data_IF_883536968315
#
_entry.id   IF_883536968315
#
_cell.length_a   1.000
_cell.length_b   1.000
_cell.length_c   1.000
_cell.angle_alpha   90.00
_cell.angle_beta   90.00
_cell.angle_gamma   90.00
#
_symmetry.space_group_name_H-M   'P 1'
#
loop_
_entity.id
_entity.type
_entity.pdbx_description
1 polymer ?
#
# COMPACT_ATOMS: atom_id res chain seq x y z
N UNK A 1 -3.54 20.57 -1.48
CA UNK A 1 -2.60 20.88 -2.51
C UNK A 1 -1.04 19.46 -1.80
N UNK A 2 -1.09 19.55 -0.88
CA UNK A 2 -0.04 18.55 -0.48
C UNK A 2 -0.58 17.07 -0.58
N UNK A 3 -1.78 16.85 -0.65
CA UNK A 3 -2.42 15.31 -1.05
C UNK A 3 -2.20 15.12 -2.78
N UNK A 4 -2.02 16.24 -3.10
CA UNK A 4 -1.75 16.24 -4.84
C UNK A 4 -0.13 16.06 -5.11
N UNK A 5 0.69 16.55 -4.40
CA UNK A 5 1.95 16.61 -4.54
C UNK A 5 2.52 15.19 -4.21
N UNK A 6 1.87 14.62 -3.14
CA UNK A 6 2.27 13.24 -2.32
C UNK A 6 1.98 12.26 -3.68
N UNK A 7 0.85 12.48 -4.07
CA UNK A 7 -0.19 11.22 -4.91
C UNK A 7 1.14 11.19 -6.20
N UNK A 8 1.35 12.75 -7.03
CA UNK A 8 1.95 12.54 -7.90
C UNK A 8 3.84 12.19 -7.53
N UNK A 9 4.02 12.97 -6.33
CA UNK A 9 5.43 11.44 -6.18
C UNK A 9 5.61 10.45 -6.46
N UNK A 10 4.56 9.69 -5.43
CA UNK A 10 4.29 8.52 -5.64
C UNK A 10 4.12 7.73 -6.93
N UNK A 11 3.18 8.26 -7.79
CA UNK A 11 3.40 8.04 -9.26
C UNK A 11 4.55 7.92 -10.29
N UNK A 12 5.24 8.67 -9.98
CA UNK A 12 6.87 8.86 -10.05
C UNK A 12 7.61 7.62 -9.87
N UNK A 13 7.63 7.53 -8.47
CA UNK A 13 8.34 6.36 -7.67
C UNK A 13 7.51 4.93 -8.10
N UNK A 14 6.16 4.67 -8.48
CA UNK A 14 5.39 3.81 -9.24
C UNK A 14 5.96 3.48 -10.37
N UNK A 15 6.24 4.25 -11.35
CA UNK A 15 6.90 4.55 -12.44
C UNK A 15 8.58 3.74 -12.78
N UNK A 16 9.08 4.17 -11.73
CA UNK A 16 10.36 4.50 -11.42
C UNK A 16 10.50 2.19 -11.17
N UNK A 17 9.64 2.11 -10.02
CA UNK A 17 9.91 0.49 -9.82
C UNK A 17 9.12 -0.21 -10.94
N UNK A 18 8.43 0.31 -12.00
CA UNK A 18 7.60 -0.54 -12.79
C UNK A 18 8.92 -1.20 -13.89
N UNK A 19 9.79 0.05 -14.09
CA UNK A 19 10.61 0.09 -15.18
C UNK A 19 11.75 -1.28 -15.08
N UNK A 20 12.11 -0.86 -12.99
CA UNK A 20 13.23 -1.92 -12.82
C UNK A 20 12.45 -2.94 -12.00
N UNK A 21 10.97 -3.07 -12.64
CA UNK A 21 10.64 -4.62 -11.79
C UNK A 21 11.63 -6.15 -11.89
N UNK A 22 12.31 -6.39 -13.03
CA UNK A 22 12.67 -7.80 -13.25
C UNK A 22 14.16 -7.12 -12.68
N UNK A 23 15.19 -6.33 -12.40
CA UNK A 23 16.77 -5.24 -11.77
C UNK A 23 16.26 -5.61 -10.19
N UNK A 24 15.21 -5.70 -9.55
CA UNK A 24 15.00 -5.10 -8.41
C UNK A 24 15.04 -7.15 -7.58
N UNK A 25 14.05 -7.95 -8.42
CA UNK A 25 14.34 -9.53 -7.96
C UNK A 25 16.08 -9.67 -7.63
N UNK A 26 17.06 -9.84 -9.42
CA UNK A 26 18.04 -9.63 -9.28
C UNK A 26 18.70 -8.75 -7.99
N UNK A 27 18.98 -7.73 -7.68
CA UNK A 27 19.69 -7.27 -6.60
C UNK A 27 19.70 -8.01 -5.18
N UNK A 28 18.52 -8.55 -4.86
CA UNK A 28 18.03 -9.11 -4.00
C UNK A 28 18.42 -10.15 -3.33
N UNK A 29 18.52 -11.00 -4.78
CA UNK A 29 18.27 -12.39 -4.38
C UNK A 29 19.06 -13.08 -5.81
N UNK A 30 20.05 -14.53 -5.87
CA UNK A 30 20.30 -15.08 -6.82
C UNK A 30 19.11 -16.29 -7.00
N UNK A 31 18.40 -16.40 -6.23
CA UNK A 31 17.25 -17.43 -7.02
C UNK A 31 16.27 -16.74 -8.05
N UNK A 32 16.31 -17.79 -9.00
CA UNK A 32 15.40 -17.47 -10.10
C UNK A 32 13.78 -17.53 -10.01
N UNK A 33 13.72 -18.39 -9.17
CA UNK A 33 12.28 -18.99 -8.66
C UNK A 33 11.91 -17.20 -8.01
N UNK A 34 12.75 -16.46 -7.07
CA UNK A 34 12.25 -15.34 -5.97
C UNK A 34 12.43 -14.42 -6.78
N UNK A 35 13.31 -14.08 -8.22
CA UNK A 35 13.15 -13.21 -9.37
C UNK A 35 12.00 -13.13 -9.80
N UNK A 36 11.62 -13.88 -10.62
CA UNK A 36 10.39 -14.17 -10.99
C UNK A 36 9.21 -13.87 -10.21
N UNK A 37 9.31 -14.03 -9.08
CA UNK A 37 8.23 -14.00 -8.13
C UNK A 37 8.11 -12.45 -7.93
N UNK A 38 8.70 -12.01 -7.63
CA UNK A 38 8.72 -10.61 -7.28
C UNK A 38 8.07 -9.94 -8.60
N UNK A 39 8.95 -10.18 -9.73
CA UNK A 39 8.53 -9.47 -11.02
C UNK A 39 7.01 -9.67 -11.34
N UNK A 40 6.43 -10.42 -10.70
CA UNK A 40 5.04 -10.96 -10.42
C UNK A 40 4.22 -9.29 -9.54
N UNK A 41 4.77 -9.59 -8.38
CA UNK A 41 4.05 -8.53 -6.97
C UNK A 41 4.72 -7.05 -7.81
N UNK A 42 5.53 -6.71 -8.06
CA UNK A 42 5.80 -5.71 -8.15
C UNK A 42 4.78 -4.51 -9.26
N UNK A 43 3.93 -4.72 -9.81
CA UNK A 43 2.82 -3.75 -10.35
C UNK A 43 2.09 -3.87 -9.11
N UNK A 44 1.56 -5.20 -8.52
CA UNK A 44 0.27 -4.62 -7.22
C UNK A 44 1.59 -4.07 -5.68
N UNK A 45 2.79 -3.80 -6.04
CA UNK A 45 3.28 -3.18 -4.90
C UNK A 45 3.44 -1.45 -5.74
N UNK A 46 3.66 -1.07 -7.08
CA UNK A 46 3.70 -0.05 -7.54
C UNK A 46 1.94 0.53 -7.12
N UNK A 47 0.89 -0.29 -7.68
CA UNK A 47 -0.38 0.43 -7.36
C UNK A 47 -0.82 0.50 -5.79
N UNK A 48 -0.24 -0.03 -4.55
CA UNK A 48 -0.47 -0.25 -4.14
C UNK A 48 0.18 1.51 -2.82
N UNK A 49 1.25 1.80 -3.61
CA UNK A 49 2.28 2.90 -3.27
C UNK A 49 1.54 4.45 -3.47
N UNK A 50 0.13 4.49 -4.25
CA UNK A 50 0.01 5.67 -4.29
C UNK A 50 -1.30 5.72 -3.46
N UNK A 51 -1.94 4.72 -2.82
CA UNK A 51 -2.66 4.73 -1.71
C UNK A 51 -2.34 4.82 -0.53
N UNK A 52 -0.53 4.56 -0.21
CA UNK A 52 -0.01 5.01 0.87
C UNK A 52 0.80 6.33 0.57
N UNK A 53 0.72 7.01 0.08
CA UNK A 53 1.00 7.98 -0.10
C UNK A 53 0.23 8.94 0.05
N UNK A 54 -1.18 8.97 -0.35
CA UNK A 54 -2.00 9.29 0.31
C UNK A 54 -2.25 9.51 1.71
N UNK A 55 -2.79 8.14 2.56
CA UNK A 55 -2.66 7.91 3.93
C UNK A 55 -1.49 8.61 4.43
N UNK A 56 0.10 8.62 3.96
CA UNK A 56 0.82 9.33 4.53
C UNK A 56 0.93 10.87 5.35
N UNK A 57 0.20 11.65 3.79
CA UNK A 57 -0.05 13.38 3.97
C UNK A 57 -0.94 13.25 4.84
N UNK A 58 -1.92 12.66 4.81
CA UNK A 58 -3.14 12.82 5.62
C UNK A 58 -3.25 12.31 7.03
N UNK A 59 -2.63 11.69 6.92
CA UNK A 59 -1.50 11.39 8.81
C UNK A 59 -1.02 12.01 9.43
N UNK A 60 -0.10 13.00 8.26
CA UNK A 60 1.14 14.01 8.71
C UNK A 60 -0.44 15.48 8.94
N UNK A 61 -1.30 15.39 8.36
CA UNK A 61 -2.01 16.49 8.66
C UNK A 61 -2.50 16.35 9.64
N UNK A 62 -3.56 14.67 10.23
CA UNK A 62 -3.85 14.74 11.58
C UNK A 62 -2.84 14.53 12.84
N UNK A 63 -1.99 14.82 12.52
CA UNK A 63 -0.53 14.96 13.15
C UNK A 63 -0.09 16.87 13.55
N UNK A 64 -0.56 17.04 12.37
CA UNK A 64 0.16 18.28 12.71
C UNK A 64 -0.98 19.29 13.19
N UNK A 65 -2.70 18.70 13.18
CA UNK A 65 -3.27 19.45 14.49
C UNK A 65 -4.06 18.95 15.25
N UNK A 66 -3.09 17.87 15.89
CA UNK A 66 -2.94 17.08 17.38
C UNK A 66 -3.98 15.80 17.39
N UNK A 67 -4.80 15.81 16.10
CA UNK A 67 -5.61 14.84 15.96
C UNK A 67 -5.33 13.29 15.89
N UNK A 68 -3.87 13.05 16.27
CA UNK A 68 -3.14 11.97 15.95
C UNK A 68 -4.36 10.34 16.42
N UNK A 69 -5.74 10.38 17.73
CA UNK A 69 -5.89 9.40 18.40
C UNK A 69 -6.98 8.88 17.14
N UNK A 70 -7.06 10.01 16.52
CA UNK A 70 -8.40 9.44 15.00
C UNK A 70 -7.21 8.50 13.83
N UNK A 71 -5.96 8.80 13.58
CA UNK A 71 -5.44 8.52 12.61
C UNK A 71 -4.95 6.95 13.09
N UNK A 72 -4.49 7.10 14.52
CA UNK A 72 -4.11 5.84 15.10
C UNK A 72 -5.33 4.59 15.05
N UNK A 73 -6.59 4.73 15.61
CA UNK A 73 -7.59 4.09 15.44
C UNK A 73 -8.13 3.64 14.03
N UNK A 74 -8.06 4.70 13.24
CA UNK A 74 -8.61 4.10 11.73
C UNK A 74 -7.24 3.21 11.06
N UNK A 75 -6.36 3.61 11.36
CA UNK A 75 -4.70 2.54 11.24
C UNK A 75 -5.22 1.14 11.89
N UNK A 76 -5.00 0.94 12.78
CA UNK A 76 -5.76 -0.08 14.19
C UNK A 76 -6.53 -1.04 13.08
N UNK A 77 -8.02 -0.03 13.20
CA UNK A 77 -8.95 -1.17 12.62
C UNK A 77 -8.82 -1.52 11.02
N UNK A 78 -8.14 -0.99 9.96
CA UNK A 78 -8.00 -1.05 8.79
C UNK A 78 -7.58 -2.00 8.31
N UNK A 79 -5.76 -2.03 9.25
CA UNK A 79 -5.28 -2.96 8.99
C UNK A 79 -4.74 -4.42 10.00
N UNK A 80 -5.51 -4.32 10.74
CA UNK A 80 -5.61 -5.20 11.85
C UNK A 80 -7.16 -5.70 11.58
N UNK A 81 -8.03 -4.73 11.44
CA UNK A 81 -9.36 -5.44 11.75
C UNK A 81 -9.98 -6.28 10.44
N UNK A 82 -9.44 -5.32 9.34
CA UNK A 82 -9.96 -5.39 7.92
C UNK A 82 -8.98 -6.04 7.10
N UNK A 83 -7.85 -5.46 7.11
CA UNK A 83 -6.51 -6.23 5.95
C UNK A 83 -6.11 -7.60 6.38
N UNK A 84 -5.83 -7.61 7.75
CA UNK A 84 -5.24 -9.09 7.90
C UNK A 84 -5.65 -10.12 7.82
N UNK A 85 -6.96 -10.11 7.74
CA UNK A 85 -8.67 -11.52 7.50
C UNK A 85 -8.56 -11.46 6.26
N UNK A 86 -8.70 -9.93 5.35
CA UNK A 86 -8.90 -10.38 3.79
C UNK A 86 -7.62 -10.38 3.24
N UNK A 87 -6.65 -10.54 3.62
CA UNK A 87 -5.14 -10.39 3.06
C UNK A 87 -4.81 -12.08 3.62
N UNK A 88 -5.22 -12.66 4.29
CA UNK A 88 -5.35 -13.81 5.03
C UNK A 88 -6.32 -14.89 4.19
N UNK A 89 -7.15 -14.69 3.94
CA UNK A 89 -8.59 -15.24 2.94
C UNK A 89 -8.00 -14.94 1.65
N UNK A 90 -7.30 -14.11 0.85
CA UNK A 90 -6.99 -14.16 -0.60
C UNK A 90 -5.68 -14.97 -0.66
N UNK A 91 -4.95 -15.22 0.34
CA UNK A 91 -3.74 -15.63 0.29
C UNK A 91 -3.70 -17.33 0.24
N UNK A 92 -4.91 -17.89 1.46
CA UNK A 92 -5.10 -19.42 1.46
C UNK A 92 -6.39 -19.38 1.10
N UNK A 93 -7.58 -18.89 1.29
CA UNK A 93 -8.34 -19.55 0.85
C UNK A 93 -9.02 -19.21 -0.53
N UNK A 94 -8.50 -18.17 -1.69
CA UNK A 94 -8.21 -18.28 -2.84
C UNK A 94 -7.25 -18.66 -3.88
N UNK A 95 -6.13 -19.50 -3.12
CA UNK A 95 -4.72 -19.67 -3.05
C UNK A 95 -3.55 -18.84 -3.76
N UNK A 96 -3.81 -17.39 -3.60
CA UNK A 96 -2.62 -16.35 -4.36
C UNK A 96 -1.57 -16.55 -3.37
N UNK A 97 -1.33 -16.79 -2.62
CA UNK A 97 0.05 -17.17 -1.58
C UNK A 97 0.47 -16.01 -1.81
N UNK A 98 1.94 -15.67 -1.47
CA UNK A 98 2.05 -14.05 -1.43
C UNK A 98 1.34 -13.53 -2.38
N UNK A 99 1.02 -13.49 -3.13
CA UNK A 99 0.32 -12.22 -3.93
C UNK A 99 -0.97 -11.83 -3.49
N UNK A 100 -1.72 -12.84 -2.61
CA UNK A 100 -3.01 -12.72 -2.44
C UNK A 100 -2.71 -11.62 -0.92
N UNK A 101 -1.27 -12.23 -0.03
CA UNK A 101 -1.16 -11.11 1.25
C UNK A 101 -0.73 -9.03 0.62
N UNK A 102 -0.37 -9.17 -0.49
CA UNK A 102 0.11 -8.05 -1.28
C UNK A 102 -1.27 -7.19 -2.12
N UNK A 103 -1.87 -7.88 -2.83
CA UNK A 103 -3.18 -7.41 -2.78
C UNK A 103 -4.58 -7.34 -1.91
N UNK A 104 -4.34 -7.64 -1.13
CA UNK A 104 -5.33 -7.55 0.42
C UNK A 104 -4.63 -6.53 0.89
N UNK A 105 -3.04 -6.00 1.01
CA UNK A 105 -2.65 -4.95 1.23
C UNK A 105 -2.90 -3.77 0.67
N UNK A 106 -2.97 -4.09 -0.51
CA UNK A 106 -3.06 -2.94 -1.64
C UNK A 106 -4.64 -2.54 -1.06
N UNK A 107 -5.72 -3.28 -1.40
CA UNK A 107 -6.86 -3.06 -1.22
C UNK A 107 -7.28 -1.81 -0.01
N UNK A 108 -6.55 -2.72 1.07
CA UNK A 108 -6.72 -2.06 2.78
C UNK A 108 -6.19 -0.69 2.62
N UNK A 109 -4.98 -0.07 1.94
CA UNK A 109 -4.41 0.54 1.61
C UNK A 109 -5.40 1.78 0.99
N UNK A 110 -5.61 1.31 -0.02
CA UNK A 110 -6.76 2.15 -0.98
C UNK A 110 -7.73 2.52 -0.26
N UNK A 111 -8.93 1.77 0.85
CA UNK A 111 -10.09 2.10 1.61
C UNK A 111 -9.59 3.00 2.85
N UNK A 112 -8.62 2.73 3.31
CA UNK A 112 -7.93 3.45 4.66
C UNK A 112 -7.64 4.95 3.77
N UNK A 113 -7.06 5.18 2.71
CA UNK A 113 -7.13 6.35 1.90
C UNK A 113 -8.35 7.05 1.81
N UNK A 114 -9.16 6.54 1.10
CA UNK A 114 -10.74 7.16 1.20
C UNK A 114 -11.26 7.63 2.70
N UNK A 115 -10.96 7.07 3.32
CA UNK A 115 -11.56 7.35 4.79
C UNK A 115 -10.95 8.14 5.52
N UNK A 116 -9.87 8.25 5.47
CA UNK A 116 -8.92 9.10 6.60
C UNK A 116 -9.21 10.57 5.07
N UNK A 117 -9.13 10.81 4.26
CA UNK A 117 -9.74 11.52 2.97
C UNK A 117 -10.99 12.08 3.49
N UNK A 118 -11.78 11.31 3.74
CA UNK A 118 -13.84 11.73 4.09
C UNK A 118 -13.36 12.36 5.49
N UNK A 119 -12.82 12.11 6.67
CA UNK A 119 -12.73 12.71 7.85
C UNK A 119 -11.58 13.62 7.94
N UNK A 120 -11.13 14.12 6.73
CA UNK A 120 -9.90 15.23 7.02
C UNK A 120 -10.57 16.13 6.47
N UNK A 121 -11.55 16.03 4.80
CA UNK A 121 -12.22 17.13 4.44
C UNK A 121 -13.76 17.41 4.66
N UNK A 122 -14.35 16.52 5.90
CA UNK A 122 -15.51 17.00 6.71
C UNK A 122 -14.60 18.01 7.67
#
# INVERSE_FOLDING_TARGET
VAVLMGTVSMIIFAAVLMMMRNQLGAMFSEDQEVITLTSFAVPTLAMSLIGEGANTVLAGVLRGCGRQKIGATINLVMYWGLGLPFSCFLAFRMGMGAMGLWTGLACTASLQSMYLSYVVFK
#
